data_IF_501755168728
#
_entry.id   IF_501755168728
#
_cell.length_a   1.000
_cell.length_b   1.000
_cell.length_c   1.000
_cell.angle_alpha   90.00
_cell.angle_beta   90.00
_cell.angle_gamma   90.00
#
_symmetry.space_group_name_H-M   'P 1'
#
loop_
_entity.id
_entity.type
_entity.pdbx_description
1 polymer ?
#
# COMPACT_ATOMS: atom_id res chain seq x y z
N UNK A 1 -17.26 6.13 22.96
CA UNK A 1 -15.82 6.94 23.05
C UNK A 1 -14.83 5.59 22.14
N UNK A 2 -14.70 5.89 20.65
CA UNK A 2 -13.89 4.58 20.45
C UNK A 2 -12.34 4.89 20.56
N UNK A 3 -11.93 3.58 21.20
CA UNK A 3 -10.40 4.02 21.49
C UNK A 3 -9.35 3.48 20.40
N UNK A 4 -8.44 4.51 20.36
CA UNK A 4 -7.22 3.52 19.14
C UNK A 4 -6.46 2.45 20.20
N UNK A 5 -6.53 0.87 19.80
CA UNK A 5 -5.91 0.30 20.42
C UNK A 5 -4.78 -0.06 19.84
N UNK A 6 -3.98 0.50 18.71
CA UNK A 6 -2.70 0.04 17.86
C UNK A 6 -2.47 1.44 17.01
N UNK A 7 -1.55 1.80 16.62
CA UNK A 7 -1.31 2.39 15.55
C UNK A 7 0.15 1.83 15.41
N UNK A 8 0.58 2.07 13.72
CA UNK A 8 1.65 1.25 12.70
C UNK A 8 2.24 1.64 12.22
N UNK A 9 3.19 2.74 11.80
CA UNK A 9 3.90 3.24 10.53
C UNK A 9 4.18 2.01 9.93
N UNK A 10 3.65 1.82 8.40
CA UNK A 10 3.95 1.01 7.15
C UNK A 10 4.85 1.72 6.31
N UNK A 11 5.33 0.84 5.24
CA UNK A 11 5.82 1.31 4.07
C UNK A 11 5.30 1.04 2.68
N UNK A 12 5.73 1.96 2.13
CA UNK A 12 5.00 1.77 0.56
C UNK A 12 4.59 0.75 -0.37
N UNK A 13 5.34 -0.38 0.36
CA UNK A 13 4.79 -1.69 -0.25
C UNK A 13 4.02 -2.57 0.49
N UNK A 14 4.33 -2.32 1.60
CA UNK A 14 3.23 -2.83 3.01
C UNK A 14 1.59 -1.89 2.39
N UNK A 15 1.46 -0.94 1.96
CA UNK A 15 0.33 0.19 1.54
C UNK A 15 -0.36 -0.83 -0.14
N UNK A 16 0.97 -1.28 -0.77
CA UNK A 16 0.19 -1.47 -2.05
C UNK A 16 0.24 -2.98 -2.05
N UNK A 17 0.36 -3.86 -0.99
CA UNK A 17 -0.22 -5.30 -0.60
C UNK A 17 -1.68 -5.18 0.04
N UNK A 18 -1.63 -3.91 0.88
CA UNK A 18 -3.08 -3.99 1.62
C UNK A 18 -3.99 -3.48 0.42
N UNK A 19 -3.85 -2.57 -0.80
CA UNK A 19 -4.79 -1.91 -1.71
C UNK A 19 -4.84 -3.00 -2.20
N UNK A 20 -3.87 -4.00 -3.16
CA UNK A 20 -4.22 -4.66 -3.97
C UNK A 20 -5.11 -5.64 -3.40
N UNK A 21 -4.79 -5.74 -2.35
CA UNK A 21 -6.32 -6.97 -1.85
C UNK A 21 -7.39 -6.48 -1.56
N UNK A 22 -7.26 -5.68 -1.21
CA UNK A 22 -8.76 -4.83 -1.44
C UNK A 22 -9.26 -4.83 -2.65
N UNK A 23 -9.08 -4.28 -3.51
CA UNK A 23 -9.18 -4.46 -4.80
C UNK A 23 -9.89 -5.17 -5.67
N UNK A 24 -9.03 -6.85 -5.22
CA UNK A 24 -8.99 -7.56 -5.57
C UNK A 24 -10.27 -8.43 -4.83
N UNK A 25 -10.70 -8.02 -3.35
CA UNK A 25 -11.63 -8.65 -2.42
C UNK A 25 -12.94 -7.49 -3.00
N UNK A 26 -13.01 -6.26 -3.47
CA UNK A 26 -13.90 -5.71 -4.15
C UNK A 26 -14.73 -6.40 -5.33
N UNK A 27 -13.76 -7.05 -6.35
CA UNK A 27 -13.94 -7.00 -7.34
C UNK A 27 -14.73 -8.89 -7.63
N UNK A 28 -14.25 -9.41 -6.44
CA UNK A 28 -14.86 -10.59 -6.24
C UNK A 28 -16.25 -10.46 -5.99
N UNK A 29 -16.38 -9.65 -4.61
CA UNK A 29 -17.69 -9.45 -4.63
C UNK A 29 -18.89 -8.87 -5.50
N UNK A 30 -18.36 -7.97 -6.47
CA UNK A 30 -19.00 -7.70 -7.97
C UNK A 30 -19.49 -9.22 -8.38
N UNK A 31 -18.38 -9.63 -8.62
CA UNK A 31 -18.54 -10.78 -9.58
C UNK A 31 -19.91 -12.05 -8.61
N UNK A 32 -19.28 -12.24 -7.76
CA UNK A 32 -20.52 -12.72 -6.79
C UNK A 32 -22.06 -12.29 -6.73
N UNK A 33 -21.67 -11.01 -6.63
CA UNK A 33 -23.58 -10.06 -6.75
C UNK A 33 -23.98 -10.16 -8.87
N UNK A 34 -23.25 -10.09 -9.26
CA UNK A 34 -23.66 -10.04 -11.16
C UNK A 34 -23.87 -11.58 -10.82
N UNK A 35 -23.14 -12.58 -10.33
CA UNK A 35 -24.09 -14.23 -10.42
C UNK A 35 -25.14 -14.63 -10.01
N UNK A 36 -25.56 -13.36 -8.58
CA UNK A 36 -27.26 -13.81 -8.02
C UNK A 36 -27.80 -13.28 -8.66
N UNK A 37 -27.49 -12.24 -9.35
CA UNK A 37 -28.63 -11.04 -10.23
C UNK A 37 -29.33 -12.04 -11.57
N UNK A 38 -27.93 -12.35 -12.09
CA UNK A 38 -27.98 -13.16 -13.50
C UNK A 38 -29.19 -14.86 -12.80
N UNK A 39 -28.64 -15.52 -11.39
CA UNK A 39 -30.13 -16.78 -11.02
C UNK A 39 -31.15 -16.19 -10.69
N UNK A 40 -31.60 -14.60 -10.18
CA UNK A 40 -32.47 -14.10 -10.07
C UNK A 40 -33.43 -13.68 -10.81
N UNK A 41 -32.85 -13.02 -12.57
CA UNK A 41 -33.24 -12.63 -13.48
C UNK A 41 -34.53 -13.69 -14.34
N UNK A 42 -35.34 -13.94 -13.36
CA UNK A 42 -36.70 -14.71 -14.34
C UNK A 42 -38.00 -13.66 -13.84
N UNK A 43 -38.11 -12.94 -15.00
CA UNK A 43 -38.80 -11.85 -15.31
C UNK A 43 -40.13 -11.17 -13.96
N UNK A 44 -39.37 -10.17 -13.86
CA UNK A 44 -40.18 -8.74 -12.89
C UNK A 44 -40.85 -8.13 -14.26
N UNK A 45 -42.10 -7.40 -14.18
CA UNK A 45 -42.51 -6.62 -14.94
C UNK A 45 -42.12 -5.17 -15.01
N UNK A 46 -41.83 -4.47 -15.94
CA UNK A 46 -41.28 -3.14 -16.16
C UNK A 46 -42.79 -2.32 -15.51
N UNK A 47 -42.21 -1.83 -14.36
CA UNK A 47 -43.20 -0.53 -14.22
C UNK A 47 -42.28 0.67 -14.81
N UNK A 48 -42.74 1.25 -15.91
CA UNK A 48 -42.59 2.90 -15.91
C UNK A 48 -42.87 3.77 -15.27
N UNK A 49 -42.11 3.99 -14.49
CA UNK A 49 -42.39 4.97 -13.38
C UNK A 49 -41.60 5.96 -12.53
N UNK A 50 -41.89 7.40 -13.57
CA UNK A 50 -41.02 8.92 -13.40
C UNK A 50 -39.77 9.00 -12.77
N UNK A 51 -38.78 9.25 -13.03
CA UNK A 51 -37.97 10.65 -12.97
C UNK A 51 -37.30 10.46 -11.88
N UNK A 52 -37.35 9.17 -11.02
CA UNK A 52 -35.56 8.71 -10.29
C UNK A 52 -34.60 8.28 -10.60
N UNK A 53 -33.55 8.97 -10.16
CA UNK A 53 -32.24 8.03 -10.73
C UNK A 53 -32.75 6.52 -10.41
N UNK A 54 -31.65 5.47 -11.18
CA UNK A 54 -31.86 4.29 -11.37
C UNK A 54 -30.83 3.79 -10.33
N UNK A 55 -31.95 2.36 -10.15
CA UNK A 55 -30.63 2.01 -9.01
C UNK A 55 -29.14 1.57 -9.14
N UNK A 56 -28.94 1.33 -10.70
CA UNK A 56 -27.43 1.66 -10.67
C UNK A 56 -26.89 3.30 -10.88
N UNK A 57 -27.59 3.92 -11.29
CA UNK A 57 -27.24 5.80 -11.22
C UNK A 57 -27.03 6.17 -9.26
N UNK A 58 -28.34 5.70 -8.93
CA UNK A 58 -28.17 5.80 -7.13
C UNK A 58 -26.70 5.18 -6.53
N UNK A 59 -26.19 4.02 -7.45
CA UNK A 59 -25.25 3.43 -6.99
C UNK A 59 -23.81 3.87 -7.60
N UNK A 60 -23.95 4.75 -8.54
CA UNK A 60 -22.48 5.24 -8.65
C UNK A 60 -22.40 6.78 -7.61
N UNK A 61 -23.33 7.26 -7.28
CA UNK A 61 -23.55 8.48 -6.59
C UNK A 61 -23.18 8.28 -5.21
N UNK A 62 -23.44 6.90 -4.83
CA UNK A 62 -23.30 6.90 -3.19
C UNK A 62 -21.54 6.54 -3.32
N UNK A 63 -20.92 5.95 -4.05
CA UNK A 63 -19.93 6.11 -4.33
C UNK A 63 -18.43 7.03 -4.79
N UNK A 64 -18.68 8.09 -4.89
CA UNK A 64 -18.38 9.27 -4.87
C UNK A 64 -18.26 10.07 -3.73
N UNK A 65 -17.76 9.52 -2.76
CA UNK A 65 -17.40 9.98 -1.02
C UNK A 65 -16.26 11.03 -1.18
N UNK A 66 -15.38 11.38 -2.45
CA UNK A 66 -14.35 11.90 -2.32
C UNK A 66 -12.98 11.03 -1.76
N UNK A 67 -13.18 9.94 -1.17
CA UNK A 67 -12.27 9.22 -0.45
C UNK A 67 -11.59 8.14 -1.79
N UNK A 68 -12.81 7.63 -2.81
CA UNK A 68 -12.68 7.32 -3.78
C UNK A 68 -11.14 8.25 -4.56
N UNK A 69 -11.19 9.50 -4.77
CA UNK A 69 -10.30 10.02 -5.39
C UNK A 69 -8.99 9.76 -4.80
N UNK A 70 -9.29 10.14 -3.32
CA UNK A 70 -7.50 10.18 -2.84
C UNK A 70 -6.85 8.23 -2.70
N UNK A 71 -8.23 7.59 -3.00
CA UNK A 71 -7.90 6.18 -2.36
C UNK A 71 -6.85 5.37 -3.88
N UNK A 72 -8.04 6.25 -5.05
CA UNK A 72 -7.29 5.83 -6.47
C UNK A 72 -6.10 6.30 -6.52
N UNK A 73 -6.05 7.65 -6.18
CA UNK A 73 -4.37 8.35 -6.24
C UNK A 73 -3.14 7.48 -5.34
N UNK A 74 -3.71 7.28 -4.59
CA UNK A 74 -2.38 6.40 -3.53
C UNK A 74 -2.51 5.43 -3.92
N UNK A 75 -3.12 4.68 -4.00
CA UNK A 75 -3.10 2.90 -5.39
C UNK A 75 -2.03 3.21 -6.17
N UNK A 76 -2.55 4.10 -7.49
CA UNK A 76 -1.72 4.90 -8.16
C UNK A 76 -0.36 4.95 -7.94
N UNK A 77 -0.11 5.58 -7.26
CA UNK A 77 1.24 6.10 -6.69
C UNK A 77 2.14 4.86 -6.16
N UNK A 78 1.35 3.67 -5.07
CA UNK A 78 2.25 3.05 -4.32
C UNK A 78 2.30 1.59 -5.43
N UNK A 79 1.55 1.61 -6.67
CA UNK A 79 1.37 0.67 -7.51
C UNK A 79 2.89 1.00 -8.48
N UNK A 80 3.27 2.11 -8.53
CA UNK A 80 4.72 3.05 -9.28
C UNK A 80 6.00 2.54 -8.32
N UNK A 81 5.58 3.66 -6.90
CA UNK A 81 6.65 3.48 -5.89
C UNK A 81 7.13 2.19 -4.85
N UNK A 82 6.11 1.45 -5.53
CA UNK A 82 6.72 0.36 -4.27
C UNK A 82 7.81 -0.27 -5.34
N UNK A 83 9.15 0.05 -4.41
CA UNK A 83 10.02 -0.70 -5.51
C UNK A 83 10.51 -2.05 -5.22
N UNK A 84 9.99 -2.52 -4.21
CA UNK A 84 10.48 -4.44 -3.61
C UNK A 84 9.21 -4.58 -3.21
N UNK A 85 8.89 -6.20 -2.56
CA UNK A 85 7.82 -6.70 -2.35
C UNK A 85 7.29 -6.54 -0.91
N UNK A 86 6.33 -6.66 -0.58
CA UNK A 86 6.04 -5.95 1.27
C UNK A 86 6.86 -7.14 1.75
N UNK A 87 6.92 -8.24 1.53
CA UNK A 87 7.91 -9.52 2.75
C UNK A 87 9.46 -8.68 2.78
N UNK A 88 9.93 -8.74 1.13
CA UNK A 88 11.12 -8.37 1.35
C UNK A 88 11.50 -6.79 2.23
N UNK A 89 10.19 -6.15 2.16
CA UNK A 89 10.64 -4.57 2.46
C UNK A 89 10.32 -4.47 4.42
N UNK A 90 9.51 -5.61 5.09
CA UNK A 90 9.31 -6.39 6.13
C UNK A 90 10.71 -6.99 6.82
N UNK A 91 11.20 -7.78 5.81
CA UNK A 91 12.61 -8.21 6.43
C UNK A 91 13.89 -6.98 6.35
N UNK A 92 13.90 -6.34 5.07
CA UNK A 92 14.57 -5.20 5.35
C UNK A 92 14.51 -4.32 6.53
N UNK A 93 12.92 -3.61 7.05
CA UNK A 93 12.44 -3.02 8.06
C UNK A 93 12.99 -3.90 9.62
N UNK A 94 12.63 -5.11 9.53
CA UNK A 94 12.84 -5.48 10.82
C UNK A 94 14.78 -5.74 11.12
N UNK A 95 15.05 -6.10 10.11
CA UNK A 95 16.87 -6.28 10.21
C UNK A 95 17.49 -4.72 10.52
N UNK A 96 17.03 -3.28 9.79
CA UNK A 96 17.48 -2.84 9.97
C UNK A 96 17.12 -1.64 11.67
N UNK A 97 15.77 -2.52 12.01
CA UNK A 97 15.56 -1.72 13.27
C UNK A 97 16.36 -2.65 14.38
N UNK A 98 16.17 -3.91 14.59
CA UNK A 98 16.88 -4.61 14.89
C UNK A 98 18.08 -5.00 15.29
N UNK A 99 19.31 -5.20 14.18
CA UNK A 99 20.26 -5.57 14.36
C UNK A 99 21.60 -3.92 13.82
N UNK A 100 20.89 -2.70 13.13
CA UNK A 100 21.52 -1.59 13.22
C UNK A 100 20.98 -0.40 13.89
N UNK A 101 19.95 -0.93 15.01
CA UNK A 101 19.64 0.11 15.90
C UNK A 101 18.42 1.50 15.63
N UNK A 102 18.23 1.19 14.27
CA UNK A 102 17.82 2.28 13.53
C UNK A 102 16.36 2.47 13.96
N UNK A 103 15.86 3.84 14.16
CA UNK A 103 14.90 4.34 13.86
C UNK A 103 13.66 3.47 13.06
N UNK A 104 12.51 2.83 13.65
CA UNK A 104 12.19 3.15 12.73
C UNK A 104 11.13 3.58 11.55
N UNK A 105 11.09 4.36 11.60
CA UNK A 105 10.67 5.83 10.79
C UNK A 105 11.89 5.60 9.23
N UNK A 106 13.09 5.42 10.29
CA UNK A 106 14.62 5.58 9.22
C UNK A 106 14.10 4.59 8.23
N UNK A 107 14.15 3.55 8.76
CA UNK A 107 13.96 1.72 8.48
C UNK A 107 12.95 1.79 6.92
N UNK A 108 11.80 2.31 7.43
CA UNK A 108 10.73 2.26 6.56
C UNK A 108 11.19 3.50 5.15
N UNK A 109 11.85 4.14 5.47
CA UNK A 109 12.11 5.67 4.65
C UNK A 109 13.65 4.93 3.59
N UNK A 110 14.11 3.96 4.15
CA UNK A 110 15.12 3.46 3.40
C UNK A 110 14.30 1.94 2.56
N UNK A 111 13.91 1.37 3.31
CA UNK A 111 12.89 0.23 2.47
C UNK A 111 12.01 0.80 1.28
N UNK A 112 11.14 2.20 1.60
CA UNK A 112 10.58 2.81 0.70
C UNK A 112 11.64 3.82 -0.92
N UNK A 113 12.39 3.50 -0.62
CA UNK A 113 13.56 4.12 -1.14
C UNK A 113 14.61 3.51 -2.16
N UNK A 114 14.35 1.95 -1.35
CA UNK A 114 15.40 1.10 -2.12
C UNK A 114 17.10 1.61 -2.66
N UNK A 115 17.62 2.12 -1.73
CA UNK A 115 18.60 2.94 -2.61
C UNK A 115 19.82 2.00 -2.90
N UNK A 116 20.48 2.02 -4.14
CA UNK A 116 21.05 1.18 -5.22
C UNK A 116 23.26 1.81 -4.96
N UNK A 117 23.08 3.19 -4.23
CA UNK A 117 24.45 3.64 -4.02
C UNK A 117 24.57 3.71 -2.50
N UNK A 118 25.81 3.62 -2.23
CA UNK A 118 26.22 3.94 -0.45
C UNK A 118 25.79 5.50 -0.07
N UNK A 119 26.08 6.71 -1.35
CA UNK A 119 25.47 7.83 -1.11
C UNK A 119 23.88 7.72 -1.16
N UNK A 120 23.04 7.22 -1.79
CA UNK A 120 21.75 7.32 -1.76
C UNK A 120 21.22 7.01 -0.15
N UNK A 121 22.43 6.16 0.07
CA UNK A 121 22.26 5.53 1.60
C UNK A 121 22.78 6.72 3.20
N UNK A 122 23.48 7.68 2.37
CA UNK A 122 24.21 8.38 3.65
C UNK A 122 23.51 9.67 4.02
N UNK A 123 22.43 9.69 2.69
CA UNK A 123 21.17 10.80 2.93
C UNK A 123 20.76 10.76 4.00
N UNK A 124 20.19 9.31 4.50
CA UNK A 124 19.05 9.80 5.52
C UNK A 124 20.30 9.62 7.20
N UNK A 125 21.51 9.70 6.76
CA UNK A 125 22.50 9.51 8.09
C UNK A 125 23.15 11.01 8.24
N UNK A 126 22.67 11.80 7.39
CA UNK A 126 23.81 13.47 7.34
C UNK A 126 22.86 14.02 8.10
N UNK A 127 21.68 14.19 9.03
CA UNK A 127 20.91 14.34 9.75
C UNK A 127 20.58 14.03 10.99
N UNK A 128 21.43 12.79 11.31
CA UNK A 128 21.02 11.44 12.80
C UNK A 128 22.29 11.85 13.32
N UNK A 129 22.46 11.16 14.41
CA UNK A 129 22.95 10.98 15.48
C UNK A 129 24.19 10.32 14.96
N UNK A 130 23.54 9.55 14.45
CA UNK A 130 24.85 8.07 13.99
C UNK A 130 25.14 8.64 12.55
N UNK A 131 26.40 9.03 12.36
CA UNK A 131 26.98 9.39 10.98
C UNK A 131 27.86 7.63 10.25
N UNK A 132 27.55 7.55 9.21
CA UNK A 132 28.01 6.41 8.73
C UNK A 132 28.83 6.83 8.07
N UNK A 133 30.39 6.62 7.86
CA UNK A 133 31.10 6.35 6.74
C UNK A 133 31.25 5.86 5.59
N UNK A 134 31.52 5.85 4.37
CA UNK A 134 31.90 5.13 3.24
C UNK A 134 31.51 3.78 3.18
N UNK A 135 32.37 3.05 3.43
CA UNK A 135 32.62 1.76 3.94
C UNK A 135 31.18 1.17 5.05
N UNK A 136 30.96 1.86 6.19
CA UNK A 136 29.83 1.28 6.97
C UNK A 136 28.77 1.62 5.92
N UNK A 137 28.51 2.26 4.69
CA UNK A 137 27.19 2.60 4.13
C UNK A 137 27.26 1.77 2.99
N UNK A 138 28.62 1.60 2.44
CA UNK A 138 28.68 -0.40 1.69
C UNK A 138 28.11 -1.19 2.22
N UNK A 139 28.64 -1.72 3.54
CA UNK A 139 28.61 -3.08 4.12
C UNK A 139 27.25 -3.35 4.64
N UNK A 140 26.78 -1.54 5.05
CA UNK A 140 24.59 -1.75 5.33
C UNK A 140 24.22 -2.13 3.87
N UNK A 141 24.79 -1.67 2.77
CA UNK A 141 24.20 -1.33 1.37
C UNK A 141 23.83 -3.00 0.82
N UNK A 142 25.06 -3.83 1.06
CA UNK A 142 25.20 -5.16 0.71
C UNK A 142 24.43 -5.78 1.74
N UNK A 143 24.07 -5.61 2.77
CA UNK A 143 22.84 -6.07 3.64
C UNK A 143 21.47 -5.89 3.36
N UNK A 144 21.47 -4.83 2.86
CA UNK A 144 20.29 -4.75 2.22
C UNK A 144 19.82 -5.26 1.24
N UNK A 145 21.08 -5.62 0.38
CA UNK A 145 20.63 -6.26 -0.87
C UNK A 145 20.45 -7.83 -0.95
N UNK A 146 21.27 -8.28 0.09
CA UNK A 146 20.85 -9.92 0.82
C UNK A 146 19.68 -10.40 0.31
N UNK A 147 18.61 -9.16 0.89
CA UNK A 147 17.20 -9.52 0.89
C UNK A 147 16.55 -9.48 -0.80
N UNK A 148 17.00 -8.77 -1.39
CA UNK A 148 16.57 -8.18 -2.89
C UNK A 148 16.79 -9.86 -3.31
N UNK A 149 16.48 -10.61 -4.14
CA UNK A 149 16.00 -12.02 -4.25
C UNK A 149 16.65 -11.43 -5.82
N UNK A 150 18.29 -11.26 -6.29
CA UNK A 150 19.09 -10.85 -7.61
C UNK A 150 19.60 -11.41 -8.16
#
# INVERSE_FOLDING_TARGET
>A
MREIIEEKAISIPEVKEILDRIELEEEAKRAEEEELEEIQGGEGPAEEGEGGLTSEELFELEEDDGRNYFLKSTHEYVKVFAKIESDTAKKVISNLVSENEMPLKTAIQIANINPDTPEELLVFFDKGSKRLNKEEAKNLLFKIREYREL
#
